data_IF_564512399265
#
_entry.id   IF_564512399265
#
_cell.length_a   1.000
_cell.length_b   1.000
_cell.length_c   1.000
_cell.angle_alpha   90.00
_cell.angle_beta   90.00
_cell.angle_gamma   90.00
#
_symmetry.space_group_name_H-M   'P 1'
#
loop_
_entity.id
_entity.type
_entity.pdbx_description
1 polymer ?
#
# COMPACT_ATOMS: atom_id res chain seq x y z
N UNK A 1 5.02 -7.83 -57.96
CA UNK A 1 3.99 -8.14 -56.21
C UNK A 1 4.64 -8.08 -55.27
N UNK A 2 4.65 -6.42 -54.79
CA UNK A 2 4.96 -5.78 -53.69
C UNK A 2 4.20 -6.39 -52.36
N UNK A 3 4.93 -7.60 -51.99
CA UNK A 3 4.67 -7.67 -50.56
C UNK A 3 4.11 -6.92 -49.60
N UNK A 4 3.04 -6.51 -49.26
CA UNK A 4 2.54 -5.66 -48.01
C UNK A 4 3.37 -6.05 -46.97
N UNK A 5 4.04 -5.54 -45.95
CA UNK A 5 4.76 -5.47 -44.87
C UNK A 5 3.05 -5.34 -44.00
N UNK A 6 2.39 -6.24 -43.96
CA UNK A 6 1.37 -5.99 -42.63
C UNK A 6 1.83 -5.47 -41.50
N UNK A 7 1.73 -4.91 -41.21
CA UNK A 7 1.88 -3.87 -39.77
C UNK A 7 1.03 -3.92 -39.29
N UNK A 8 0.65 -4.87 -38.24
CA UNK A 8 -0.70 -5.24 -37.38
C UNK A 8 -0.09 -3.96 -36.51
N UNK A 9 -0.29 -3.24 -36.26
CA UNK A 9 -0.48 -2.17 -35.48
C UNK A 9 -1.38 -2.22 -34.24
N UNK A 10 -1.01 -3.51 -33.32
CA UNK A 10 -1.88 -3.58 -31.91
C UNK A 10 -1.56 -2.46 -30.93
N UNK A 11 -2.88 -1.85 -31.18
CA UNK A 11 -3.04 -0.88 -30.03
C UNK A 11 -3.13 -1.57 -28.81
N UNK A 12 -2.28 -1.20 -28.15
CA UNK A 12 -1.89 -2.27 -26.77
C UNK A 12 -2.95 -1.41 -25.74
N UNK A 13 -4.17 -2.11 -25.09
CA UNK A 13 -5.47 -1.29 -24.99
C UNK A 13 -5.19 -1.48 -23.42
N UNK A 14 -4.48 -0.45 -22.62
CA UNK A 14 -4.34 -0.66 -21.21
C UNK A 14 -5.62 -0.18 -20.08
N UNK A 15 -5.73 -0.53 -19.19
CA UNK A 15 -7.08 -0.42 -18.66
C UNK A 15 -7.06 1.22 -17.53
N UNK A 16 -7.39 1.58 -17.06
CA UNK A 16 -7.63 2.64 -16.21
C UNK A 16 -6.59 2.65 -15.19
N UNK A 17 -5.90 3.72 -15.17
CA UNK A 17 -4.76 4.44 -14.52
C UNK A 17 -3.43 3.23 -15.15
N UNK A 18 -3.66 2.55 -16.29
CA UNK A 18 -2.87 1.78 -16.17
C UNK A 18 -1.49 2.40 -17.12
N UNK A 19 -0.18 2.10 -17.62
CA UNK A 19 0.29 2.60 -19.13
C UNK A 19 0.95 0.88 -19.83
N UNK A 20 0.92 0.98 -20.84
CA UNK A 20 2.07 0.02 -21.25
C UNK A 20 3.49 0.40 -21.28
N UNK A 21 3.84 -0.62 -20.80
CA UNK A 21 5.72 -0.48 -21.00
C UNK A 21 6.13 -1.69 -21.55
N UNK A 22 7.66 -0.91 -22.43
CA UNK A 22 8.08 -2.49 -23.06
C UNK A 22 8.70 -3.67 -22.05
N UNK A 23 9.34 -2.12 -21.56
CA UNK A 23 10.16 -2.85 -19.87
C UNK A 23 9.96 -2.53 -18.78
N UNK A 24 8.71 -3.40 -17.95
CA UNK A 24 8.56 -2.65 -16.85
C UNK A 24 8.79 -3.59 -15.67
N UNK A 25 9.02 -3.03 -14.83
CA UNK A 25 9.78 -3.97 -13.54
C UNK A 25 8.53 -5.00 -12.79
N UNK A 26 9.49 -5.88 -12.73
CA UNK A 26 9.03 -7.15 -12.11
C UNK A 26 8.15 -7.12 -10.28
N UNK A 27 8.39 -6.34 -10.05
CA UNK A 27 8.04 -5.48 -8.72
C UNK A 27 6.92 -4.78 -9.19
N UNK A 28 5.39 -4.90 -9.22
CA UNK A 28 4.67 -4.39 -9.22
C UNK A 28 4.22 -3.32 -7.76
N UNK A 29 3.89 -2.01 -7.68
CA UNK A 29 3.21 -1.79 -6.84
C UNK A 29 1.94 -2.14 -6.32
N UNK A 30 1.77 -2.91 -5.63
CA UNK A 30 0.63 -3.68 -5.23
C UNK A 30 -0.42 -3.00 -3.91
N UNK A 31 -1.48 -2.64 -3.93
CA UNK A 31 -1.97 -2.13 -2.86
C UNK A 31 -1.33 -2.79 -0.86
N UNK A 32 -0.75 -4.14 -1.27
CA UNK A 32 -0.84 -5.02 -0.19
C UNK A 32 1.04 -3.87 0.56
N UNK A 33 1.60 -3.59 -0.41
CA UNK A 33 3.03 -2.86 0.53
C UNK A 33 2.47 -1.22 1.20
N UNK A 34 1.03 -1.28 1.15
CA UNK A 34 0.80 0.39 1.55
C UNK A 34 0.20 -0.48 2.97
N UNK A 35 -0.39 -1.65 3.28
CA UNK A 35 -1.06 -1.66 4.30
C UNK A 35 0.60 -2.36 5.93
N UNK A 36 -0.01 -2.02 6.32
CA UNK A 36 0.95 -2.56 8.01
C UNK A 36 0.57 -3.85 8.45
N UNK A 37 1.82 -4.51 9.44
CA UNK A 37 3.10 -3.67 9.59
C UNK A 37 3.36 -3.43 7.77
N UNK A 38 4.13 -2.56 7.50
CA UNK A 38 4.76 -2.20 5.87
C UNK A 38 5.79 -3.49 6.10
N UNK A 39 5.82 -3.74 4.52
CA UNK A 39 6.46 -5.03 4.34
C UNK A 39 7.52 -3.88 4.03
N UNK A 40 8.99 -4.70 4.83
CA UNK A 40 10.52 -4.16 4.24
C UNK A 40 10.24 -3.84 2.70
N UNK A 41 10.97 -3.23 2.22
CA UNK A 41 10.97 -2.83 0.77
C UNK A 41 11.85 -3.80 0.45
N UNK A 42 11.17 -4.59 -0.77
CA UNK A 42 11.88 -5.38 -1.49
C UNK A 42 13.03 -5.00 -2.07
N UNK A 43 14.10 -5.59 -1.29
CA UNK A 43 15.39 -5.46 -1.23
C UNK A 43 15.64 -5.78 -2.56
N UNK A 44 15.24 -6.87 -2.83
CA UNK A 44 15.61 -7.57 -4.73
C UNK A 44 14.62 -7.74 -5.20
N UNK A 45 14.28 -6.37 -6.21
CA UNK A 45 13.82 -6.49 -7.26
C UNK A 45 15.00 -7.22 -8.38
N UNK A 46 14.92 -8.05 -8.84
CA UNK A 46 15.33 -8.45 -9.87
C UNK A 46 15.13 -7.52 -11.21
N UNK A 47 16.12 -7.54 -11.91
CA UNK A 47 16.75 -6.49 -12.65
C UNK A 47 15.59 -7.21 -13.84
N UNK A 48 15.40 -8.19 -13.77
CA UNK A 48 14.10 -8.45 -15.19
C UNK A 48 13.07 -7.62 -15.25
N UNK A 49 12.69 -7.15 -16.68
CA UNK A 49 11.59 -6.49 -16.78
C UNK A 49 10.83 -6.94 -18.11
N UNK A 50 9.61 -6.89 -17.55
CA UNK A 50 8.78 -7.59 -18.83
C UNK A 50 7.68 -6.54 -19.35
N UNK A 51 7.60 -7.15 -21.09
CA UNK A 51 6.28 -6.38 -21.38
C UNK A 51 4.84 -5.99 -20.75
N UNK A 52 3.64 -5.31 -20.74
CA UNK A 52 2.62 -5.19 -20.68
C UNK A 52 2.26 -4.04 -20.00
N UNK A 53 1.32 -4.07 -19.50
CA UNK A 53 0.75 -2.49 -18.74
C UNK A 53 0.39 -2.88 -17.39
N UNK A 54 0.82 -1.77 -16.96
CA UNK A 54 1.43 -1.73 -15.42
C UNK A 54 0.75 -0.45 -14.93
N UNK A 55 0.51 -0.07 -14.19
CA UNK A 55 0.25 1.22 -13.16
C UNK A 55 0.97 2.03 -12.91
N UNK A 56 0.53 3.61 -13.85
CA UNK A 56 0.78 4.90 -13.98
C UNK A 56 1.67 4.79 -12.21
N UNK A 57 3.04 5.68 -12.24
CA UNK A 57 3.39 5.92 -11.31
C UNK A 57 2.72 7.03 -10.12
N UNK A 58 2.18 6.82 -9.14
CA UNK A 58 1.37 7.16 -7.79
C UNK A 58 0.21 6.12 -7.68
N UNK A 59 -0.31 5.12 -8.58
CA UNK A 59 -0.71 3.90 -8.76
C UNK A 59 -0.46 3.04 -7.92
N UNK A 60 -1.74 2.26 -7.74
CA UNK A 60 -1.25 0.50 -6.84
C UNK A 60 -2.47 -0.40 -7.45
N UNK A 61 -1.47 -0.89 -7.67
CA UNK A 61 -2.92 -2.30 -7.80
C UNK A 61 -3.44 -3.26 -6.95
N UNK A 62 -4.49 -2.83 -7.14
CA UNK A 62 -5.52 -3.48 -5.89
C UNK A 62 -5.26 -5.29 -6.55
N UNK A 63 -6.28 -5.59 -5.48
CA UNK A 63 -6.41 -7.31 -5.19
C UNK A 63 -7.49 -8.04 -6.59
N UNK A 64 -8.49 -6.48 -7.01
CA UNK A 64 -9.18 -6.71 -8.33
C UNK A 64 -8.49 -6.86 -9.64
N UNK A 65 -7.02 -6.32 -9.68
CA UNK A 65 -6.29 -6.21 -10.70
C UNK A 65 -6.34 -4.76 -10.96
N UNK A 66 -7.50 -3.98 -10.89
CA UNK A 66 -7.61 -2.45 -11.37
C UNK A 66 -5.54 -1.67 -10.63
N UNK A 67 -5.78 -0.77 -11.25
CA UNK A 67 -4.89 0.44 -10.54
C UNK A 67 -5.82 1.61 -10.02
N UNK A 68 -5.36 1.64 -8.84
CA UNK A 68 -6.08 2.57 -7.71
C UNK A 68 -4.86 3.44 -7.47
N UNK A 69 -6.17 4.60 -6.64
CA UNK A 69 -4.75 5.50 -6.06
C UNK A 69 -4.89 5.15 -4.89
N UNK A 70 -3.64 5.58 -4.00
CA UNK A 70 -3.01 4.53 -2.98
C UNK A 70 -4.34 5.04 -1.98
N UNK A 71 -4.90 6.04 -1.44
CA UNK A 71 -6.29 6.04 -0.56
C UNK A 71 -7.11 5.37 -0.40
N UNK A 72 -7.60 4.80 -2.08
CA UNK A 72 -8.39 3.35 -2.30
C UNK A 72 -7.89 2.17 -1.58
N UNK A 73 -6.31 1.97 -1.49
CA UNK A 73 -5.92 0.98 -1.04
C UNK A 73 -5.91 1.06 0.44
N UNK A 74 -6.19 2.00 1.53
CA UNK A 74 -6.44 2.07 2.54
C UNK A 74 -7.71 1.09 3.49
N UNK A 75 -7.65 0.93 4.24
CA UNK A 75 -8.54 0.10 5.03
C UNK A 75 -9.67 1.34 5.57
N UNK A 76 -11.04 0.97 6.08
CA UNK A 76 -11.63 1.49 6.63
C UNK A 76 -11.16 2.20 8.02
N UNK A 77 -11.08 3.73 8.71
CA UNK A 77 -10.41 4.24 9.10
C UNK A 77 -8.81 4.52 9.18
N UNK A 78 -8.23 4.33 8.19
CA UNK A 78 -6.99 4.57 7.76
C UNK A 78 -7.17 5.62 6.48
N UNK A 79 -5.95 6.26 7.04
CA UNK A 79 -5.65 7.23 5.12
C UNK A 79 -3.95 6.59 4.88
N UNK A 80 -3.83 6.97 3.22
CA UNK A 80 -2.41 7.25 3.06
C UNK A 80 -1.71 8.19 3.45
N UNK A 81 -0.26 8.37 3.88
CA UNK A 81 0.20 9.60 4.59
C UNK A 81 1.92 9.19 3.62
N UNK A 82 2.48 10.15 3.26
CA UNK A 82 3.81 9.71 2.91
C UNK A 82 4.86 10.40 3.92
N UNK A 83 4.13 11.03 5.35
CA UNK A 83 4.98 11.25 6.28
C UNK A 83 4.42 10.65 7.40
N UNK A 84 3.89 9.45 7.46
CA UNK A 84 3.31 8.62 8.50
C UNK A 84 4.59 8.01 9.28
N UNK A 85 4.26 8.00 11.00
CA UNK A 85 5.32 8.02 11.62
C UNK A 85 5.38 6.27 11.85
N UNK A 86 6.57 5.75 12.13
CA UNK A 86 6.96 4.64 12.04
C UNK A 86 6.94 4.12 13.33
N UNK A 87 6.50 5.06 14.60
CA UNK A 87 5.84 4.92 15.45
C UNK A 87 4.57 4.56 15.71
N UNK A 88 3.78 3.36 15.90
CA UNK A 88 2.77 2.75 15.46
C UNK A 88 2.22 2.85 17.15
N UNK A 89 1.27 3.75 17.14
CA UNK A 89 0.03 3.56 18.26
C UNK A 89 -0.61 2.58 18.39
N UNK A 90 -1.19 1.65 19.58
CA UNK A 90 -1.71 0.83 19.58
C UNK A 90 -2.46 0.97 20.83
N UNK A 91 -3.71 0.20 21.34
CA UNK A 91 -4.73 0.19 22.27
C UNK A 91 -3.67 -0.04 23.76
N UNK A 92 -2.50 -0.75 23.33
CA UNK A 92 -1.52 -1.27 24.44
C UNK A 92 -0.38 -0.25 24.54
N UNK A 93 0.21 0.43 23.72
CA UNK A 93 1.48 0.86 23.73
C UNK A 93 1.09 2.05 23.07
N UNK A 94 1.39 3.32 23.83
CA UNK A 94 1.41 4.71 23.31
C UNK A 94 3.17 5.19 23.27
N UNK A 95 3.95 5.08 22.58
CA UNK A 95 5.45 5.33 22.82
C UNK A 95 5.63 6.59 23.02
N UNK A 96 6.63 6.96 24.12
CA UNK A 96 6.15 8.63 24.50
C UNK A 96 7.59 9.33 23.66
N UNK A 97 8.56 8.43 23.22
CA UNK A 97 9.54 8.87 22.36
C UNK A 97 9.18 8.10 20.23
N UNK A 98 9.56 8.93 20.00
CA UNK A 98 9.30 8.00 18.54
C UNK A 98 10.26 8.85 17.30
N UNK A 99 10.99 7.86 16.80
CA UNK A 99 12.21 7.99 16.50
C UNK A 99 12.11 9.42 14.84
N UNK A 100 12.40 9.94 14.28
CA UNK A 100 11.92 10.77 13.11
C UNK A 100 12.22 10.28 11.77
N UNK A 101 11.91 8.86 12.32
CA UNK A 101 11.60 7.77 10.79
C UNK A 101 10.01 7.91 10.01
N UNK A 102 10.19 8.70 8.73
CA UNK A 102 8.67 9.03 8.43
C UNK A 102 9.11 7.67 7.50
N UNK A 103 7.15 6.98 7.13
CA UNK A 103 6.74 6.09 6.63
C UNK A 103 5.96 6.01 5.65
N UNK A 104 6.18 5.87 4.44
CA UNK A 104 4.72 6.00 3.27
C UNK A 104 4.30 5.09 3.51
N UNK A 105 2.83 4.99 3.80
CA UNK A 105 1.80 3.64 3.52
C UNK A 105 0.37 4.56 4.07
N UNK A 106 -0.74 3.16 4.41
CA UNK A 106 -1.96 3.40 5.26
C UNK A 106 -1.43 3.46 6.31
N UNK A 107 -1.99 4.58 7.35
CA UNK A 107 -1.90 4.71 8.96
C UNK A 107 -2.72 4.65 9.43
N UNK A 108 -3.36 4.28 10.75
CA UNK A 108 -4.54 5.11 11.28
C UNK A 108 -4.96 6.58 11.03
N UNK A 109 -5.85 7.24 10.50
CA UNK A 109 -6.26 8.43 10.80
C UNK A 109 -5.51 9.49 11.89
N UNK A 110 -4.97 9.91 11.18
CA UNK A 110 -4.13 10.98 12.47
C UNK A 110 -5.21 11.68 13.45
N UNK A 111 -5.44 11.43 14.40
CA UNK A 111 -5.98 12.06 16.00
C UNK A 111 -6.36 11.39 16.76
N UNK A 112 -7.39 10.36 16.45
CA UNK A 112 -8.01 9.76 17.61
C UNK A 112 -7.99 7.65 17.47
N UNK A 113 -7.62 7.67 16.22
CA UNK A 113 -7.23 6.20 16.04
C UNK A 113 -6.09 5.42 16.00
N UNK A 114 -6.16 4.48 16.70
CA UNK A 114 -5.33 3.51 17.38
C UNK A 114 -5.70 2.28 16.82
N UNK A 115 -4.11 1.53 16.14
CA UNK A 115 -4.61 0.16 15.69
C UNK A 115 -4.49 -0.97 16.92
N UNK A 116 -6.34 -1.46 17.16
CA UNK A 116 -6.61 -2.69 17.76
C UNK A 116 -5.29 -3.24 19.07
N UNK A 117 -4.48 -4.42 17.57
CA UNK A 117 -3.67 -4.63 18.17
C UNK A 117 -2.22 -4.35 17.18
N UNK A 118 -1.06 -5.39 18.11
CA UNK A 118 0.26 -4.93 17.12
C UNK A 118 0.20 -5.87 15.80
N UNK A 119 -0.54 -6.85 15.59
CA UNK A 119 -0.40 -7.40 14.32
C UNK A 119 -1.22 -7.42 12.99
N UNK A 120 -0.68 -7.83 12.08
CA UNK A 120 -0.79 -7.19 10.66
C UNK A 120 -2.25 -7.71 10.42
N UNK A 121 -2.67 -6.15 9.76
CA UNK A 121 -3.85 -5.98 9.20
C UNK A 121 -5.06 -5.69 10.89
N UNK A 122 -4.77 -5.29 11.77
CA UNK A 122 -5.42 -5.01 13.28
C UNK A 122 -6.00 -3.64 12.75
N UNK A 123 -7.23 -3.58 12.89
CA UNK A 123 -8.27 -2.44 12.69
C UNK A 123 -8.05 -1.49 13.74
N UNK A 124 -8.00 -0.18 12.86
CA UNK A 124 -7.98 1.37 13.08
C UNK A 124 -9.32 1.26 14.32
N UNK A 125 -9.04 1.45 15.21
CA UNK A 125 -10.81 2.03 16.50
C UNK A 125 -9.95 3.08 16.84
N UNK A 126 -11.28 4.03 16.83
CA UNK A 126 -11.22 4.81 18.21
C UNK A 126 -10.79 4.48 19.71
N UNK A 127 -9.91 5.65 20.38
CA UNK A 127 -9.12 5.10 21.01
C UNK A 127 -9.85 5.03 22.79
N UNK A 128 -11.00 5.57 22.34
CA UNK A 128 -12.22 4.84 23.58
C UNK A 128 -12.66 3.39 23.36
N UNK A 129 -12.38 3.41 22.27
CA UNK A 129 -12.99 1.81 22.19
C UNK A 129 -12.24 0.62 22.47
N UNK A 130 -10.63 1.20 22.72
CA UNK A 130 -9.92 0.58 23.19
C UNK A 130 -9.98 -1.17 24.27
N UNK A 131 -10.31 -2.03 24.30
CA UNK A 131 -10.40 -2.78 25.31
C UNK A 131 -9.47 -2.20 26.73
N UNK A 132 -10.74 -1.94 27.24
CA UNK A 132 -9.69 -1.94 28.60
C UNK A 132 -9.12 -3.03 29.55
N UNK A 133 -8.21 -2.99 29.60
CA UNK A 133 -7.73 -4.12 31.37
C UNK A 133 -8.54 -4.67 31.79
N UNK A 134 -8.84 -5.94 31.74
CA UNK A 134 -9.57 -6.65 32.53
C UNK A 134 -8.98 -6.13 34.24
N UNK A 135 -9.69 -6.02 34.99
CA UNK A 135 -9.39 -5.72 36.46
C UNK A 135 -7.61 -6.53 36.85
N UNK A 136 -6.82 -6.56 37.04
CA UNK A 136 -6.28 -7.27 37.74
C UNK A 136 -6.52 -7.91 39.00
N UNK A 137 -6.69 -8.84 39.20
CA UNK A 137 -7.29 -9.93 40.14
C UNK A 137 -6.34 -10.01 41.61
N UNK A 138 -6.29 -9.40 42.34
CA UNK A 138 -5.39 -8.96 43.59
C UNK A 138 -5.46 -11.17 44.46
#
# INVERSE_FOLDING_TARGET
>A
MKNAKVEVMYQYVCGVNEEYKTCGSACASTCGYLHYPLPKPLKFCILLCRSGCFCKQGYYRADNGQCVAPDQCCRKNEKYQTCGSACVETCKQRPQICTLQYVTGCCCACSDYVRQDNNTGSPCIHRDKCPTPCPEDN
#
